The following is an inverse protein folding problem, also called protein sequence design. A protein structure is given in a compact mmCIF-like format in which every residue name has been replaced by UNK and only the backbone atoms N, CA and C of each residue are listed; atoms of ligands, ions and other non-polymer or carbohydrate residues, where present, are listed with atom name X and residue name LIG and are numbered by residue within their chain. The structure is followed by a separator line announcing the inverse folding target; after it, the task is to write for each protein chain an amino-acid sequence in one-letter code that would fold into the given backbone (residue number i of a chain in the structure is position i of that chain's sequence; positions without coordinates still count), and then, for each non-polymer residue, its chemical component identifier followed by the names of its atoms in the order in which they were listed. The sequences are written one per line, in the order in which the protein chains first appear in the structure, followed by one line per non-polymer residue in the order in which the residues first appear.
data_IF_726093791650
#
_entry.id   IF_726093791650
#
_cell.length_a   1.000
_cell.length_b   1.000
_cell.length_c   1.000
_cell.angle_alpha   90.00
_cell.angle_beta   90.00
_cell.angle_gamma   90.00
#
_symmetry.space_group_name_H-M   'P 1'
#
loop_
_entity.id
_entity.type
_entity.pdbx_description
1 polymer ?
#
# COMPACT_ATOMS: atom_id res chain seq x y z
N UNK A 1 -62.72 -28.25 23.87
CA UNK A 1 -61.18 -28.97 23.66
C UNK A 1 -60.02 -28.05 22.98
N UNK A 2 -60.00 -28.44 21.45
CA UNK A 2 -58.74 -28.45 20.94
C UNK A 2 -58.42 -26.30 20.89
N UNK A 3 -59.72 -25.94 20.47
CA UNK A 3 -59.37 -24.60 20.43
C UNK A 3 -59.48 -23.74 21.82
N UNK A 4 -59.67 -24.29 22.61
CA UNK A 4 -59.14 -23.80 24.16
C UNK A 4 -57.38 -23.86 24.43
N UNK A 5 -57.65 -25.01 24.14
CA UNK A 5 -56.12 -25.34 24.66
C UNK A 5 -54.86 -24.87 23.43
N UNK A 6 -55.21 -24.28 22.77
CA UNK A 6 -54.36 -23.35 22.11
C UNK A 6 -54.78 -22.17 22.48
N UNK A 7 -55.43 -21.49 23.46
CA UNK A 7 -55.70 -20.12 23.45
C UNK A 7 -54.88 -19.81 24.87
N UNK A 8 -55.12 -20.98 26.04
CA UNK A 8 -54.43 -21.10 26.94
C UNK A 8 -53.02 -20.73 26.67
N UNK A 9 -52.24 -22.14 25.72
CA UNK A 9 -51.31 -21.79 25.48
C UNK A 9 -49.83 -20.50 24.90
N UNK A 10 -50.98 -19.71 23.91
CA UNK A 10 -51.16 -18.67 23.61
C UNK A 10 -50.91 -17.44 24.36
N UNK A 11 -51.87 -17.20 25.17
CA UNK A 11 -52.43 -16.57 26.43
C UNK A 11 -50.81 -16.58 27.77
N UNK A 12 -50.41 -18.03 27.71
CA UNK A 12 -49.39 -18.46 28.63
C UNK A 12 -47.73 -17.81 27.95
N UNK A 13 -47.73 -18.01 26.85
CA UNK A 13 -46.55 -17.67 26.01
C UNK A 13 -46.57 -16.45 25.66
N UNK A 14 -47.35 -15.44 25.64
CA UNK A 14 -47.30 -13.97 25.51
C UNK A 14 -46.74 -13.43 27.02
N UNK A 15 -47.56 -14.18 27.89
CA UNK A 15 -47.19 -13.75 29.60
C UNK A 15 -45.48 -13.57 29.66
N UNK A 16 -45.17 -14.99 29.25
CA UNK A 16 -43.92 -15.36 29.95
C UNK A 16 -42.53 -14.32 28.80
N UNK A 17 -42.99 -14.54 27.68
CA UNK A 17 -42.07 -14.21 26.72
C UNK A 17 -41.97 -12.73 26.39
N UNK A 18 -43.11 -11.78 27.03
CA UNK A 18 -43.40 -10.58 27.09
C UNK A 18 -43.93 -10.01 25.61
N UNK A 19 -44.14 -10.95 24.31
CA UNK A 19 -44.78 -10.53 23.36
C UNK A 19 -46.08 -10.13 23.63
N UNK A 20 -46.76 -9.17 23.64
CA UNK A 20 -48.21 -8.66 23.70
C UNK A 20 -49.11 -9.17 22.27
N UNK A 21 -48.19 -9.22 21.00
CA UNK A 21 -48.89 -9.82 20.01
C UNK A 21 -49.60 -11.15 20.52
N UNK A 22 -48.97 -11.85 20.53
CA UNK A 22 -49.12 -13.44 20.73
C UNK A 22 -50.53 -13.38 22.09
N UNK A 23 -50.31 -12.79 22.84
CA UNK A 23 -51.42 -12.26 23.89
C UNK A 23 -53.01 -12.01 23.03
N UNK A 24 -53.07 -10.86 22.17
CA UNK A 24 -54.01 -10.27 21.73
C UNK A 24 -54.57 -11.19 20.45
N UNK A 25 -53.33 -12.25 20.24
CA UNK A 25 -54.33 -13.16 19.05
C UNK A 25 -54.92 -14.14 19.85
N UNK A 26 -54.43 -14.41 21.09
CA UNK A 26 -55.49 -15.35 22.16
C UNK A 26 -56.74 -14.21 22.70
N UNK A 27 -56.73 -13.13 22.38
CA UNK A 27 -58.05 -12.90 23.42
C UNK A 27 -59.25 -12.75 22.49
N UNK A 28 -60.29 -13.26 23.35
CA UNK A 28 -61.98 -13.44 22.29
C UNK A 28 -62.55 -12.43 22.57
N UNK A 29 -61.96 -11.48 22.90
CA UNK A 29 -62.88 -10.31 23.34
C UNK A 29 -63.14 -8.85 21.79
N UNK A 30 -61.80 -9.08 20.98
CA UNK A 30 -61.59 -8.43 20.43
C UNK A 30 -62.16 -8.60 18.78
N UNK A 31 -62.16 -7.68 17.48
CA UNK A 31 -63.17 -8.17 16.82
C UNK A 31 -61.74 -9.03 15.70
N UNK A 32 -62.02 -9.74 14.75
CA UNK A 32 -61.27 -10.50 14.22
C UNK A 32 -60.71 -10.03 13.32
N UNK A 33 -60.96 -8.64 12.75
CA UNK A 33 -59.93 -7.81 11.93
C UNK A 33 -58.71 -7.71 12.83
N UNK A 34 -58.60 -7.05 13.87
CA UNK A 34 -57.80 -6.96 15.14
C UNK A 34 -57.02 -8.13 15.47
N UNK A 35 -57.44 -9.01 15.83
CA UNK A 35 -56.56 -10.26 15.41
C UNK A 35 -55.79 -10.94 14.66
N UNK A 36 -56.57 -10.62 13.08
CA UNK A 36 -55.47 -10.60 12.07
C UNK A 36 -54.65 -9.64 11.82
N UNK A 37 -54.93 -8.23 11.97
CA UNK A 37 -53.55 -7.53 11.93
C UNK A 37 -52.40 -7.75 13.32
N UNK A 38 -52.90 -8.36 14.11
CA UNK A 38 -51.55 -8.63 15.28
C UNK A 38 -51.05 -9.66 14.22
N UNK A 39 -51.85 -11.20 13.98
CA UNK A 39 -51.56 -12.27 13.32
C UNK A 39 -50.15 -11.38 12.52
N UNK A 40 -50.82 -10.50 11.38
CA UNK A 40 -49.46 -10.35 10.55
C UNK A 40 -48.83 -8.77 10.98
N UNK A 41 -48.50 -8.54 12.08
CA UNK A 41 -47.66 -7.82 12.35
C UNK A 41 -46.61 -8.85 12.95
N UNK A 42 -46.75 -9.83 14.16
CA UNK A 42 -45.94 -11.11 13.62
C UNK A 42 -44.76 -11.41 12.86
N UNK A 43 -46.26 -12.00 11.61
CA UNK A 43 -45.22 -12.51 10.84
C UNK A 43 -43.96 -11.27 9.82
N UNK A 44 -44.68 -10.37 9.77
CA UNK A 44 -44.06 -9.34 9.56
C UNK A 44 -42.62 -8.88 10.11
N UNK A 45 -42.56 -9.15 11.82
CA UNK A 45 -41.32 -8.83 12.78
C UNK A 45 -40.48 -10.35 12.54
N UNK A 46 -40.91 -11.28 12.19
CA UNK A 46 -40.21 -13.07 11.86
C UNK A 46 -39.47 -12.48 10.60
N UNK A 47 -40.21 -12.05 9.87
CA UNK A 47 -39.99 -11.31 8.16
C UNK A 47 -38.35 -10.62 8.25
N UNK A 48 -38.81 -9.54 8.67
CA UNK A 48 -37.55 -8.86 9.63
C UNK A 48 -36.64 -9.03 10.24
N UNK A 49 -36.49 -9.51 10.89
CA UNK A 49 -35.57 -10.23 11.50
C UNK A 49 -34.62 -11.17 10.78
N UNK A 50 -35.36 -12.30 10.08
CA UNK A 50 -34.00 -13.03 9.11
C UNK A 50 -34.00 -12.24 8.02
N UNK A 51 -34.60 -10.95 8.08
CA UNK A 51 -33.93 -9.83 6.42
C UNK A 51 -32.64 -9.72 7.15
N UNK A 52 -32.76 -8.95 8.47
CA UNK A 52 -31.74 -8.09 9.14
C UNK A 52 -30.62 -9.26 9.86
N UNK A 53 -30.81 -9.89 10.17
CA UNK A 53 -29.94 -11.08 10.42
C UNK A 53 -29.14 -11.78 9.54
N UNK A 54 -29.73 -11.91 8.23
CA UNK A 54 -28.61 -12.33 7.36
C UNK A 54 -27.49 -11.20 6.97
N UNK A 55 -27.93 -9.38 6.91
CA UNK A 55 -27.24 -8.77 6.19
C UNK A 55 -26.12 -8.55 7.26
N UNK A 56 -26.52 -8.49 8.34
CA UNK A 56 -25.34 -8.21 9.40
C UNK A 56 -24.42 -10.02 9.35
N UNK A 57 -24.78 -10.84 9.52
CA UNK A 57 -23.70 -11.90 9.25
C UNK A 57 -22.79 -11.99 8.02
N UNK A 58 -23.93 -11.41 7.15
CA UNK A 58 -22.70 -11.35 6.54
C UNK A 58 -21.48 -10.05 5.91
N UNK A 59 -21.93 -8.86 6.61
CA UNK A 59 -21.14 -7.58 6.85
C UNK A 59 -20.17 -8.76 7.67
N UNK A 60 -20.85 -9.12 9.14
CA UNK A 60 -19.68 -9.17 9.97
C UNK A 60 -18.70 -10.51 8.83
N UNK A 61 -18.92 -11.49 8.46
CA UNK A 61 -17.95 -12.62 8.27
C UNK A 61 -17.35 -11.79 6.79
N UNK A 62 -17.77 -10.86 5.84
CA UNK A 62 -16.83 -10.36 4.79
C UNK A 62 -15.73 -9.25 5.17
N UNK A 63 -15.85 -8.64 6.28
CA UNK A 63 -15.27 -7.33 6.22
C UNK A 63 -15.47 -6.99 8.18
N UNK A 64 -14.99 -7.51 8.59
CA UNK A 64 -14.87 -7.36 10.33
C UNK A 64 -14.24 -6.02 11.04
N UNK A 65 -13.01 -5.82 9.81
CA UNK A 65 -12.20 -4.44 10.51
C UNK A 65 -12.76 -3.22 10.05
N UNK A 66 -13.48 -2.20 11.21
CA UNK A 66 -13.05 -0.91 10.85
C UNK A 66 -12.03 -0.51 11.16
N UNK A 67 -11.21 0.30 10.14
CA UNK A 67 -9.99 1.01 10.15
C UNK A 67 -10.63 2.67 10.05
N UNK A 68 -10.30 2.53 11.52
CA UNK A 68 -10.35 4.34 12.00
C UNK A 68 -8.89 5.35 12.05
N UNK A 69 -8.61 5.58 11.73
CA UNK A 69 -7.30 6.71 10.87
C UNK A 69 -7.61 7.77 12.25
N UNK A 70 -6.79 7.88 12.81
CA UNK A 70 -6.34 9.42 13.78
C UNK A 70 -5.51 10.16 13.61
N UNK A 71 -5.83 11.73 13.65
CA UNK A 71 -4.31 12.39 13.20
C UNK A 71 -3.86 13.26 14.47
N UNK A 72 -2.68 12.65 15.03
CA UNK A 72 -2.37 12.91 15.92
C UNK A 72 -0.99 13.56 15.44
N UNK A 73 -1.31 15.19 15.00
CA UNK A 73 -0.14 15.96 14.55
C UNK A 73 0.53 16.86 15.24
N UNK A 74 -0.05 17.07 16.52
CA UNK A 74 0.55 18.06 17.50
C UNK A 74 1.38 17.47 18.65
N UNK A 75 1.00 16.33 18.80
CA UNK A 75 1.79 15.49 20.12
C UNK A 75 3.12 14.74 19.66
N UNK A 76 2.99 14.45 18.31
CA UNK A 76 3.94 13.29 17.26
C UNK A 76 5.35 13.99 17.23
N UNK A 77 6.68 13.20 17.83
CA UNK A 77 7.45 13.13 18.01
C UNK A 77 8.10 12.51 16.95
N UNK A 78 7.77 12.63 16.00
CA UNK A 78 8.60 11.31 14.94
C UNK A 78 9.44 11.41 14.67
N UNK A 79 10.62 10.43 14.13
CA UNK A 79 11.97 10.02 13.70
C UNK A 79 12.12 10.24 12.78
N UNK A 80 13.58 11.11 11.95
CA UNK A 80 13.53 11.68 10.76
C UNK A 80 13.70 10.36 10.14
N UNK A 81 12.39 10.59 8.79
CA UNK A 81 12.89 9.47 8.02
C UNK A 81 14.28 8.90 7.40
N UNK A 82 14.48 7.85 6.68
CA UNK A 82 16.12 7.72 5.82
C UNK A 82 15.86 8.19 4.74
N UNK A 83 16.84 9.44 4.42
CA UNK A 83 16.65 10.11 2.56
C UNK A 83 17.70 9.24 2.42
N UNK A 84 17.60 8.60 1.44
CA UNK A 84 18.24 8.16 -0.06
C UNK A 84 18.13 9.37 -1.00
N UNK A 85 19.71 9.99 -1.55
CA UNK A 85 19.41 10.38 -2.58
C UNK A 85 20.18 9.47 -3.44
N UNK A 86 19.47 10.58 -4.56
CA UNK A 86 20.32 9.59 -6.59
C UNK A 86 20.88 10.82 -6.67
N UNK A 87 22.25 10.95 -7.76
CA UNK A 87 22.27 11.80 -8.70
C UNK A 87 21.61 11.47 -9.76
N UNK A 88 21.51 12.23 -10.35
CA UNK A 88 20.64 12.50 -11.70
C UNK A 88 21.75 11.98 -13.20
N UNK A 89 22.92 12.55 -12.79
CA UNK A 89 23.92 12.64 -13.09
C UNK A 89 24.99 10.75 -12.88
N UNK A 90 24.94 9.73 -13.44
CA UNK A 90 25.66 8.63 -12.23
C UNK A 90 27.56 8.86 -13.17
N UNK A 91 27.97 9.86 -13.85
CA UNK A 91 28.96 10.06 -14.21
C UNK A 91 29.56 11.02 -13.49
N UNK A 92 31.26 10.89 -13.39
CA UNK A 92 31.77 11.78 -12.38
C UNK A 92 32.94 11.91 -13.31
N UNK A 93 32.88 13.12 -14.26
CA UNK A 93 33.47 13.44 -15.48
C UNK A 93 34.97 13.66 -15.14
N UNK A 94 35.50 14.34 -14.27
CA UNK A 94 37.10 14.47 -13.83
C UNK A 94 37.53 12.95 -13.56
N UNK A 95 37.05 11.87 -12.98
CA UNK A 95 37.51 10.97 -12.68
C UNK A 95 37.25 9.71 -14.20
N UNK A 96 36.43 9.93 -14.88
CA UNK A 96 36.49 9.20 -16.03
C UNK A 96 37.73 9.71 -16.98
N UNK A 97 37.65 11.11 -16.78
CA UNK A 97 38.43 11.69 -17.84
C UNK A 97 40.21 11.18 -16.96
N UNK A 98 40.46 10.92 -15.47
CA UNK A 98 41.36 10.54 -15.07
C UNK A 98 42.02 8.91 -15.39
N UNK A 99 40.31 8.23 -15.82
CA UNK A 99 40.69 6.93 -15.98
C UNK A 99 41.11 6.41 -17.44
N UNK A 100 40.21 7.31 -18.67
CA UNK A 100 40.68 7.32 -19.40
C UNK A 100 41.94 7.67 -20.23
N UNK A 101 42.86 8.56 -19.11
CA UNK A 101 43.88 8.73 -19.25
C UNK A 101 45.11 7.92 -18.79
N UNK A 102 44.97 7.42 -18.17
CA UNK A 102 45.78 6.52 -17.16
C UNK A 102 45.88 4.89 -17.86
N UNK A 103 44.56 4.65 -18.31
CA UNK A 103 44.41 3.49 -18.85
C UNK A 103 44.52 3.10 -20.69
N UNK A 104 43.99 4.28 -21.28
CA UNK A 104 44.28 4.13 -22.66
C UNK A 104 45.62 5.31 -23.08
N UNK A 105 46.03 6.36 -22.16
CA UNK A 105 46.76 7.26 -22.53
C UNK A 105 46.09 8.35 -23.78
N UNK A 106 44.81 8.61 -23.29
CA UNK A 106 43.91 9.40 -24.32
C UNK A 106 43.83 10.35 -23.56
N UNK A 107 43.91 11.74 -24.49
CA UNK A 107 43.73 13.15 -23.59
C UNK A 107 42.14 13.81 -24.21
N UNK A 108 41.73 14.46 -23.83
CA UNK A 108 40.60 15.68 -24.48
C UNK A 108 40.72 16.15 -25.77
N UNK A 109 41.77 16.45 -26.35
CA UNK A 109 42.38 16.68 -27.48
C UNK A 109 42.34 15.86 -28.54
N UNK A 110 42.31 14.47 -28.34
CA UNK A 110 42.45 13.16 -29.29
C UNK A 110 40.77 13.11 -29.76
N UNK A 111 40.82 12.20 -30.93
CA UNK A 111 39.45 12.49 -31.64
C UNK A 111 38.65 10.94 -30.84
N UNK A 112 39.80 9.88 -30.74
CA UNK A 112 38.83 8.86 -29.80
C UNK A 112 38.84 8.93 -28.58
N UNK A 113 38.85 10.29 -27.97
CA UNK A 113 38.50 10.28 -26.03
C UNK A 113 36.63 10.37 -26.63
N UNK A 114 36.13 10.59 -27.10
CA UNK A 114 35.01 10.82 -27.21
C UNK A 114 34.10 9.02 -27.35
N UNK A 115 34.41 8.24 -27.66
CA UNK A 115 34.90 6.87 -27.95
C UNK A 115 34.76 6.32 -26.88
N UNK A 116 35.62 6.59 -26.40
CA UNK A 116 35.90 5.96 -24.79
C UNK A 116 35.07 6.46 -23.97
N UNK A 117 34.66 7.86 -23.87
CA UNK A 117 33.61 8.35 -22.99
C UNK A 117 32.66 8.33 -23.52
N UNK A 118 31.84 7.81 -24.50
CA UNK A 118 30.70 7.00 -25.02
C UNK A 118 30.36 5.89 -24.45
N UNK A 119 31.45 4.73 -24.33
CA UNK A 119 31.68 3.77 -23.60
C UNK A 119 31.62 3.49 -22.30
N UNK A 120 31.92 4.58 -21.17
CA UNK A 120 32.02 4.68 -19.81
C UNK A 120 30.44 5.23 -19.46
N UNK A 121 30.00 6.49 -20.09
CA UNK A 121 28.70 6.52 -20.13
C UNK A 121 27.10 5.55 -20.46
N UNK A 122 27.61 4.78 -21.16
CA UNK A 122 26.67 3.49 -21.85
C UNK A 122 26.58 2.57 -20.28
N UNK A 123 27.82 2.47 -20.06
CA UNK A 123 27.77 1.09 -19.00
C UNK A 123 27.40 1.82 -18.01
N UNK A 124 27.34 2.75 -17.73
CA UNK A 124 27.15 3.78 -15.95
C UNK A 124 25.45 3.96 -16.54
N UNK A 125 25.07 4.40 -17.25
CA UNK A 125 23.49 4.06 -17.73
C UNK A 125 22.92 3.13 -18.09
N UNK A 126 23.61 2.19 -18.02
CA UNK A 126 22.74 0.57 -18.25
C UNK A 126 21.58 0.40 -17.44
N UNK A 127 20.57 0.35 -18.21
CA UNK A 127 19.43 -0.08 -17.47
C UNK A 127 18.83 -0.74 -18.07
N UNK A 128 18.15 -2.38 -17.75
CA UNK A 128 17.44 -3.67 -18.34
C UNK A 128 16.96 -3.08 -20.16
N UNK A 129 16.26 -1.92 -19.61
CA UNK A 129 15.89 -1.33 -21.22
C UNK A 129 16.65 -1.30 -22.41
N UNK A 130 18.17 -0.44 -21.45
CA UNK A 130 19.18 0.22 -22.67
C UNK A 130 20.05 -0.66 -22.84
N UNK A 131 20.55 -1.95 -22.38
CA UNK A 131 21.57 -2.42 -22.35
C UNK A 131 22.23 -3.19 -23.39
N UNK A 132 21.26 -2.72 -24.89
CA UNK A 132 21.91 -2.72 -26.07
C UNK A 132 22.69 -2.44 -26.34
N UNK A 133 22.90 -0.96 -25.69
CA UNK A 133 23.96 0.35 -26.23
C UNK A 133 25.30 -0.66 -25.85
N UNK A 134 25.59 -1.07 -24.63
CA UNK A 134 27.00 -1.72 -24.69
C UNK A 134 27.39 -2.55 -25.58
N UNK A 135 26.45 -3.58 -26.49
CA UNK A 135 26.86 -4.44 -27.51
C UNK A 135 27.89 -4.04 -28.88
N UNK A 136 27.95 -2.58 -28.88
CA UNK A 136 28.65 -1.93 -29.74
C UNK A 136 30.15 -2.04 -29.38
N UNK A 137 30.30 -2.28 -28.28
CA UNK A 137 31.65 -2.25 -27.55
C UNK A 137 31.95 -3.54 -27.33
N UNK A 138 31.61 -4.51 -27.58
CA UNK A 138 31.45 -5.89 -27.17
C UNK A 138 32.65 -6.50 -27.78
N UNK A 139 33.39 -6.21 -29.45
CA UNK A 139 33.35 -6.39 -30.40
C UNK A 139 35.16 -6.01 -30.51
N UNK A 140 35.24 -5.04 -29.32
CA UNK A 140 37.02 -4.09 -29.43
C UNK A 140 37.44 -4.90 -28.20
N UNK A 141 38.71 -5.62 -28.48
CA UNK A 141 39.58 -6.34 -27.55
C UNK A 141 40.55 -5.30 -26.40
N UNK A 142 40.33 -3.71 -26.71
CA UNK A 142 40.56 -2.66 -25.64
C UNK A 142 39.94 -2.88 -24.53
N UNK A 143 38.75 -3.01 -24.65
CA UNK A 143 37.83 -3.63 -23.18
C UNK A 143 37.92 -4.14 -22.49
N UNK A 144 38.13 -5.88 -22.86
CA UNK A 144 38.47 -7.12 -23.10
C UNK A 144 38.85 -7.46 -21.23
N UNK A 145 40.33 -6.33 -21.19
CA UNK A 145 40.90 -6.46 -20.11
C UNK A 145 40.53 -5.90 -18.50
N UNK A 146 39.73 -5.46 -19.22
CA UNK A 146 38.71 -4.65 -17.37
C UNK A 146 37.31 -5.16 -16.89
N UNK A 147 37.49 -6.14 -15.81
CA UNK A 147 36.19 -5.99 -15.11
C UNK A 147 35.19 -4.78 -15.20
N UNK A 148 33.78 -4.86 -15.63
CA UNK A 148 32.90 -3.56 -15.79
C UNK A 148 32.59 -2.98 -14.26
N UNK A 149 32.30 -4.19 -13.20
CA UNK A 149 32.31 -3.80 -11.91
C UNK A 149 32.76 -2.86 -11.56
N UNK A 150 34.27 -2.83 -11.54
CA UNK A 150 35.93 -2.07 -11.26
C UNK A 150 35.61 -0.80 -11.86
N UNK A 151 35.35 -0.76 -12.95
CA UNK A 151 35.28 0.48 -13.91
C UNK A 151 34.36 1.38 -13.05
N UNK A 152 32.92 0.81 -12.92
CA UNK A 152 31.82 1.64 -12.17
C UNK A 152 32.15 2.01 -10.99
N UNK A 153 32.78 1.29 -10.17
CA UNK A 153 33.01 1.82 -9.19
C UNK A 153 34.49 3.04 -8.98
N UNK A 154 35.25 3.17 -9.60
CA UNK A 154 36.20 4.28 -10.13
C UNK A 154 35.36 5.38 -10.71
N UNK A 155 34.40 5.17 -11.61
CA UNK A 155 34.39 6.40 -12.16
C UNK A 155 32.82 6.57 -12.28
N UNK A 156 31.97 6.14 -11.09
CA UNK A 156 30.80 6.11 -10.54
C UNK A 156 30.69 7.37 -9.29
N UNK A 157 29.79 8.55 -9.97
CA UNK A 157 29.44 9.67 -8.99
C UNK A 157 28.95 8.98 -7.80
N UNK A 158 30.07 8.69 -6.09
CA UNK A 158 29.66 8.50 -5.04
C UNK A 158 29.51 9.70 -4.49
N UNK A 159 28.75 9.41 -3.51
CA UNK A 159 28.35 10.13 -2.46
C UNK A 159 29.14 11.18 -1.54
N UNK A 160 30.60 11.54 -2.06
CA UNK A 160 31.51 11.79 -1.13
C UNK A 160 30.99 13.63 -1.11
N UNK A 161 30.07 13.96 -2.14
CA UNK A 161 30.00 15.78 -2.39
C UNK A 161 29.10 15.94 -1.70
N UNK A 162 27.89 15.20 -0.56
CA UNK A 162 27.38 15.17 0.11
C UNK A 162 26.97 15.59 1.30
N UNK A 163 28.23 14.86 2.21
CA UNK A 163 28.42 14.84 3.59
C UNK A 163 28.01 16.14 4.33
N UNK A 164 28.37 16.95 3.82
CA UNK A 164 28.54 18.78 4.17
C UNK A 164 26.94 19.60 4.60
N UNK A 165 26.35 18.90 3.04
CA UNK A 165 25.05 19.53 3.13
C UNK A 165 24.33 18.78 4.49
N UNK A 166 24.30 17.20 4.33
CA UNK A 166 23.21 16.75 5.15
C UNK A 166 23.32 17.35 6.82
N UNK A 167 24.28 18.11 6.88
CA UNK A 167 25.13 18.17 8.71
C UNK A 167 24.53 19.87 8.26
N UNK A 168 24.71 20.43 7.41
CA UNK A 168 23.89 21.80 7.51
C UNK A 168 22.38 21.71 7.56
N UNK A 169 21.86 20.75 6.68
CA UNK A 169 20.27 20.73 7.26
C UNK A 169 20.22 20.51 8.72
N UNK A 170 20.84 19.35 8.96
CA UNK A 170 20.81 19.22 10.70
C UNK A 170 20.71 19.97 11.60
N UNK A 171 21.76 21.02 11.44
CA UNK A 171 22.51 22.26 12.25
C UNK A 171 21.51 23.36 12.20
N UNK A 172 20.05 23.13 11.07
CA UNK A 172 19.30 24.42 11.20
C UNK A 172 18.15 23.18 11.88
N UNK A 173 17.79 22.45 12.25
CA UNK A 173 17.03 22.08 12.94
C UNK A 173 16.78 21.65 14.57
N UNK A 174 18.20 21.87 15.07
CA UNK A 174 18.26 22.21 16.35
C UNK A 174 18.20 23.57 16.90
N UNK A 175 17.47 24.32 17.38
CA UNK A 175 17.23 25.51 17.74
C UNK A 175 18.57 26.06 18.99
#
# INVERSE_FOLDING_TARGET
ILKENIEYTLTEAGKVSGVLALRQIANRTLHPLERLFWLLLILAAIYGVNLLTKTQIHRYAESPTVISLDRDYLDWSGPLPAVTLCYNDHLDVPKANDFIFENWNVSISDDEYFYFLEFLISIINATVTNYGDIVRFAEDERFDDFDLYDVILEVASILNKTLSALILIFKLKDP
#
